data_IF_242617577064
#
_entry.id   IF_242617577064
#
_cell.length_a   1.000
_cell.length_b   1.000
_cell.length_c   1.000
_cell.angle_alpha   90.00
_cell.angle_beta   90.00
_cell.angle_gamma   90.00
#
_symmetry.space_group_name_H-M   'P 1'
#
loop_
_entity.id
_entity.type
_entity.pdbx_description
1 polymer ?
#
# COMPACT_ATOMS: atom_id res chain seq x y z
N UNK A 1 -3.44 2.97 15.55
CA UNK A 1 -2.61 1.84 15.22
C UNK A 1 -1.12 2.95 16.05
N UNK A 2 -0.51 1.51 17.30
CA UNK A 2 0.21 2.39 17.99
C UNK A 2 1.35 2.53 17.06
N UNK A 3 1.63 4.17 17.72
CA UNK A 3 3.42 4.63 17.07
C UNK A 3 3.39 4.53 15.49
N UNK A 4 2.33 4.81 14.99
CA UNK A 4 2.20 5.36 13.94
C UNK A 4 2.40 6.90 13.28
N UNK A 5 2.26 7.27 12.79
CA UNK A 5 1.91 8.85 12.66
C UNK A 5 1.92 9.09 11.02
N UNK A 6 1.42 10.48 11.21
CA UNK A 6 0.68 10.77 9.44
C UNK A 6 2.04 10.80 8.89
N UNK A 7 2.26 10.57 7.84
CA UNK A 7 3.83 11.04 7.17
C UNK A 7 3.46 11.69 5.89
N UNK A 8 2.23 11.17 5.06
CA UNK A 8 2.31 12.00 3.63
C UNK A 8 0.36 12.45 3.61
N UNK A 9 -0.20 13.33 3.21
CA UNK A 9 -1.28 13.89 2.88
C UNK A 9 -1.14 14.29 1.63
N UNK A 10 -2.95 13.41 1.03
CA UNK A 10 -2.92 14.50 -0.78
C UNK A 10 -4.49 13.99 -0.78
N UNK A 11 -4.83 14.16 -1.77
CA UNK A 11 -6.18 13.90 -2.42
C UNK A 11 -6.26 12.54 -2.31
N UNK A 12 -7.21 11.84 -1.64
CA UNK A 12 -7.82 10.64 -1.24
C UNK A 12 -6.64 9.89 -1.34
N UNK A 13 -5.81 10.50 -0.72
CA UNK A 13 -4.31 9.62 -0.06
C UNK A 13 -4.01 9.77 1.28
N UNK A 14 -3.24 9.08 1.92
CA UNK A 14 -2.68 9.32 3.30
C UNK A 14 -1.91 7.89 3.61
N UNK A 15 -1.06 8.32 4.42
CA UNK A 15 0.25 7.08 4.44
C UNK A 15 0.67 7.83 6.22
N UNK A 16 0.88 6.84 6.63
CA UNK A 16 1.72 6.67 8.51
C UNK A 16 2.92 5.85 8.18
N UNK A 17 3.49 6.38 9.18
CA UNK A 17 5.01 5.87 8.91
C UNK A 17 5.43 5.31 11.09
N UNK A 18 5.95 3.97 10.88
CA UNK A 18 6.58 3.70 11.97
C UNK A 18 7.74 3.53 11.69
N UNK A 19 8.29 4.67 12.76
CA UNK A 19 10.10 4.66 12.60
C UNK A 19 10.09 4.19 14.39
N UNK A 20 11.36 3.30 14.49
CA UNK A 20 11.61 2.74 15.76
C UNK A 20 13.21 2.95 15.74
N UNK A 21 13.60 3.25 16.45
CA UNK A 21 15.13 3.07 16.90
C UNK A 21 14.93 1.75 16.63
N UNK A 22 16.08 0.83 15.74
CA UNK A 22 16.77 -0.34 15.34
C UNK A 22 15.82 -1.42 14.75
N UNK A 23 14.30 -0.85 14.40
CA UNK A 23 13.40 -1.50 13.74
C UNK A 23 13.37 -0.85 12.34
N UNK A 24 12.71 -1.92 11.03
CA UNK A 24 12.72 -1.19 9.62
C UNK A 24 11.46 -0.16 10.03
N UNK A 25 12.00 0.79 9.34
CA UNK A 25 10.75 1.87 9.21
C UNK A 25 9.76 0.90 7.98
N UNK A 26 8.68 1.39 8.85
CA UNK A 26 7.13 0.57 8.07
C UNK A 26 6.34 1.82 7.31
N UNK A 27 6.09 1.67 6.28
CA UNK A 27 4.96 2.94 5.64
C UNK A 27 3.87 1.91 5.26
N UNK A 28 2.84 2.75 5.80
CA UNK A 28 1.23 2.05 5.28
C UNK A 28 0.06 2.91 4.77
N UNK A 29 -0.11 2.85 3.45
CA UNK A 29 -1.10 3.89 2.43
C UNK A 29 -2.36 3.47 2.51
N UNK A 30 -3.06 4.39 2.07
CA UNK A 30 -4.70 4.32 1.68
C UNK A 30 -4.80 5.61 0.57
N UNK A 31 -5.57 4.36 -0.57
CA UNK A 31 -5.63 5.60 -1.67
C UNK A 31 -7.06 4.95 -1.76
N UNK A 32 -7.97 6.09 -2.15
CA UNK A 32 -8.70 5.32 -2.93
C UNK A 32 -9.16 6.28 -4.27
N UNK A 33 -10.42 6.09 -5.38
CA UNK A 33 -11.14 6.72 -6.44
C UNK A 33 -12.13 6.52 -6.63
N UNK A 34 -13.07 7.13 -7.08
CA UNK A 34 -14.25 6.78 -7.56
C UNK A 34 -14.82 6.06 -8.61
N UNK A 35 -15.07 5.24 -8.68
CA UNK A 35 -14.72 4.11 -10.07
C UNK A 35 -16.64 3.61 -9.84
N UNK A 36 -17.49 4.04 -10.99
CA UNK A 36 -18.77 3.82 -11.02
C UNK A 36 -18.68 2.05 -11.45
N UNK A 37 -17.97 1.11 -11.74
CA UNK A 37 -18.27 0.00 -12.04
C UNK A 37 -16.32 -0.78 -11.93
N UNK A 38 -16.66 -1.95 -11.55
CA UNK A 38 -15.04 -2.66 -11.27
C UNK A 38 -14.14 -2.63 -11.99
N UNK A 39 -13.09 -1.62 -12.28
CA UNK A 39 -12.44 -2.02 -13.42
C UNK A 39 -10.63 -2.06 -12.84
N UNK A 40 -11.18 -2.61 -11.16
CA UNK A 40 -9.46 -2.92 -10.55
C UNK A 40 -9.14 -4.67 -11.25
N UNK A 41 -8.13 -4.14 -11.73
CA UNK A 41 -7.27 -5.03 -11.80
C UNK A 41 -5.68 -5.15 -11.22
N UNK A 42 -4.86 -6.28 -12.00
CA UNK A 42 -3.49 -6.13 -11.21
C UNK A 42 -3.02 -5.18 -12.31
N UNK A 43 -3.31 -5.08 -13.49
CA UNK A 43 -2.29 -4.03 -14.27
C UNK A 43 -3.36 -2.58 -13.58
N UNK A 44 -3.89 -2.10 -13.53
CA UNK A 44 -4.40 -0.95 -12.77
C UNK A 44 -3.82 -0.76 -11.10
N UNK A 45 -3.24 -2.21 -10.71
CA UNK A 45 -2.91 -2.10 -9.53
C UNK A 45 -1.41 -1.39 -9.25
N UNK A 46 -0.63 -2.02 -10.51
CA UNK A 46 0.41 -1.95 -11.15
C UNK A 46 0.69 0.14 -11.55
N UNK A 47 -0.06 -0.13 -12.24
CA UNK A 47 -0.05 1.50 -12.62
C UNK A 47 -0.05 2.68 -11.89
N UNK A 48 -1.04 2.12 -10.62
CA UNK A 48 -1.98 3.21 -10.01
C UNK A 48 -0.56 3.31 -8.56
N UNK A 49 0.22 2.39 -8.21
CA UNK A 49 1.35 1.95 -7.63
C UNK A 49 2.33 3.19 -7.74
N UNK A 50 2.43 2.67 -9.16
CA UNK A 50 3.75 3.59 -9.53
C UNK A 50 3.46 5.18 -9.72
N UNK A 51 2.42 5.70 -9.99
CA UNK A 51 1.95 6.92 -9.91
C UNK A 51 2.10 7.30 -8.16
N UNK A 52 1.64 6.55 -6.93
CA UNK A 52 1.70 7.30 -5.72
C UNK A 52 2.66 7.05 -5.46
N UNK A 53 3.67 6.06 -5.78
CA UNK A 53 4.35 5.76 -4.89
C UNK A 53 5.97 7.11 -5.74
N UNK A 54 5.65 7.27 -6.66
CA UNK A 54 6.56 8.51 -7.68
C UNK A 54 6.38 9.82 -6.55
N UNK A 55 4.76 10.12 -6.36
CA UNK A 55 4.33 11.21 -6.14
C UNK A 55 4.53 11.56 -4.92
N UNK A 56 4.35 10.82 -3.63
CA UNK A 56 4.44 10.73 -2.65
C UNK A 56 5.43 10.46 -1.58
N UNK A 57 6.74 9.37 -2.04
CA UNK A 57 7.34 8.77 -1.62
C UNK A 57 8.92 9.02 -2.63
N UNK A 58 8.72 10.49 -2.82
CA UNK A 58 9.73 11.18 -3.23
C UNK A 58 10.09 9.96 -4.56
N UNK A 59 9.51 10.27 -5.75
CA UNK A 59 10.26 9.51 -6.70
C UNK A 59 10.75 7.96 -6.61
N UNK A 60 10.29 7.40 -5.85
CA UNK A 60 10.40 5.72 -5.55
C UNK A 60 9.67 5.12 -6.83
N UNK A 61 10.46 3.99 -7.39
CA UNK A 61 9.94 2.78 -8.28
C UNK A 61 10.26 1.68 -7.75
N UNK A 62 9.67 1.01 -9.22
CA UNK A 62 10.26 -0.32 -9.12
C UNK A 62 9.25 -0.92 -10.59
N UNK A 63 9.78 -2.16 -10.48
CA UNK A 63 10.12 -2.80 -11.81
C UNK A 63 8.46 -3.47 -12.03
N UNK A 64 7.53 -3.26 -12.53
CA UNK A 64 6.39 -3.57 -12.88
C UNK A 64 6.68 -5.55 -13.43
N UNK A 65 7.31 -5.42 -14.26
CA UNK A 65 7.43 -6.58 -14.46
C UNK A 65 7.77 -7.54 -13.69
N UNK A 66 8.30 -7.43 -12.71
CA UNK A 66 9.04 -8.47 -11.58
C UNK A 66 8.83 -8.59 -10.38
N UNK A 67 6.70 -7.87 -10.50
CA UNK A 67 6.17 -7.97 -9.49
C UNK A 67 5.80 -9.48 -9.30
N UNK A 68 5.51 -9.93 -8.08
CA UNK A 68 4.80 -10.92 -7.66
C UNK A 68 2.86 -10.58 -7.74
N UNK A 69 2.10 -11.30 -8.78
CA UNK A 69 1.12 -10.93 -9.05
C UNK A 69 -0.04 -12.06 -8.43
N UNK A 70 -1.01 -11.81 -7.51
CA UNK A 70 -2.08 -13.00 -7.21
C UNK A 70 -3.40 -12.41 -6.86
N UNK A 71 -4.05 -13.03 -7.31
CA UNK A 71 -5.59 -12.82 -6.27
C UNK A 71 -5.80 -13.08 -5.45
N UNK A 72 -6.15 -12.15 -4.84
CA UNK A 72 -5.94 -12.25 -2.39
C UNK A 72 -7.40 -11.80 -2.13
N UNK A 73 -7.51 -11.80 -0.98
CA UNK A 73 -8.57 -10.93 0.04
C UNK A 73 -8.03 -10.37 0.50
N UNK A 74 -8.88 -9.35 0.94
CA UNK A 74 -7.94 -8.46 1.68
C UNK A 74 -9.32 -8.12 2.80
N UNK A 75 -9.11 -7.90 3.94
CA UNK A 75 -10.22 -6.85 4.33
C UNK A 75 -11.75 -7.48 4.34
N UNK A 76 -12.02 -8.32 3.69
CA UNK A 76 -13.22 -9.72 3.74
C UNK A 76 -13.54 -9.16 1.57
N UNK A 77 -12.64 -8.69 0.88
CA UNK A 77 -12.90 -8.22 -0.27
C UNK A 77 -11.86 -9.04 -1.17
N UNK A 78 -12.67 -9.71 -2.22
CA UNK A 78 -12.00 -9.96 -3.65
C UNK A 78 -11.36 -8.90 -4.16
N UNK A 79 -9.92 -9.30 -4.17
CA UNK A 79 -9.27 -8.46 -4.89
C UNK A 79 -7.90 -8.99 -5.22
N UNK A 80 -6.58 -7.85 -5.35
CA UNK A 80 -5.73 -7.92 -5.96
C UNK A 80 -4.43 -8.12 -5.07
N UNK A 81 -3.17 -8.83 -5.03
CA UNK A 81 -1.88 -8.36 -4.17
C UNK A 81 -0.47 -8.49 -5.33
N UNK A 82 -0.19 -7.41 -5.24
CA UNK A 82 1.44 -7.31 -5.87
C UNK A 82 2.04 -6.91 -4.79
N UNK A 83 3.63 -7.92 -4.81
CA UNK A 83 4.53 -7.91 -4.27
C UNK A 83 6.11 -7.53 -4.85
N UNK A 84 7.06 -6.89 -3.92
CA UNK A 84 8.10 -6.81 -4.97
C UNK A 84 9.13 -5.94 -3.96
N UNK A 85 10.50 -5.99 -4.82
CA UNK A 85 11.12 -4.78 -4.10
C UNK A 85 10.91 -2.90 -4.91
N UNK A 86 11.16 -1.83 -4.19
CA UNK A 86 11.21 -0.66 -4.43
C UNK A 86 12.43 -0.22 -4.43
N UNK A 87 13.41 0.63 -4.80
CA UNK A 87 14.11 1.59 -5.23
C UNK A 87 13.68 3.04 -5.47
N UNK A 88 15.01 3.80 -4.99
CA UNK A 88 14.63 5.24 -4.72
C UNK A 88 16.75 5.34 -5.42
N UNK A 89 16.48 6.29 -6.62
CA UNK A 89 17.63 6.57 -7.31
C UNK A 89 18.24 7.62 -6.73
N UNK A 90 17.77 8.51 -5.75
CA UNK A 90 17.48 9.81 -5.83
C UNK A 90 18.17 9.70 -4.45
N UNK A 91 18.04 8.78 -3.72
CA UNK A 91 18.68 8.84 -1.88
C UNK A 91 19.25 7.30 -1.88
N UNK A 92 19.72 6.41 -3.00
CA UNK A 92 19.99 5.02 -3.38
C UNK A 92 19.65 4.29 -2.15
N UNK A 93 18.59 3.97 -1.93
CA UNK A 93 17.86 3.08 -1.18
C UNK A 93 16.89 2.07 -1.80
N UNK A 94 16.76 0.99 -1.05
CA UNK A 94 15.23 0.36 -1.41
C UNK A 94 14.88 -0.28 -0.45
N UNK A 95 14.00 -1.24 -0.63
CA UNK A 95 12.96 -2.32 0.43
C UNK A 95 12.01 -2.96 -0.72
N UNK A 96 11.04 -3.33 0.65
CA UNK A 96 10.32 -4.55 -0.46
C UNK A 96 9.06 -3.70 0.34
N UNK A 97 8.10 -4.20 -0.51
CA UNK A 97 6.24 -3.82 -0.20
C UNK A 97 5.37 -4.95 -0.72
N UNK A 98 4.29 -4.81 -0.40
CA UNK A 98 2.97 -5.50 -0.64
C UNK A 98 2.18 -4.61 -0.69
N UNK A 99 1.31 -4.67 -2.29
CA UNK A 99 -0.22 -3.24 -2.49
C UNK A 99 -0.86 -4.37 -2.61
N UNK A 100 -2.08 -4.12 -2.08
CA UNK A 100 -3.35 -4.82 -2.21
C UNK A 100 -4.51 -4.11 -3.02
N UNK A 101 -5.63 -4.11 -3.83
CA UNK A 101 -6.34 -3.37 -4.37
C UNK A 101 -7.79 -4.10 -4.81
N UNK A 102 -8.71 -3.47 -4.03
CA UNK A 102 -10.24 -4.13 -4.12
C UNK A 102 -11.13 -2.84 -4.39
N UNK A 103 -12.45 -3.38 -5.17
CA UNK A 103 -13.22 -2.35 -5.22
C UNK A 103 -14.46 -2.85 -4.55
N UNK A 104 -14.96 -2.06 -3.69
CA UNK A 104 -16.22 -1.84 -3.12
C UNK A 104 -17.58 -1.07 -3.70
N UNK A 105 -17.85 -1.97 -4.17
CA UNK A 105 -19.23 -1.78 -5.10
C UNK A 105 -20.45 -0.63 -4.36
N UNK A 106 -20.34 -1.06 -3.07
CA UNK A 106 -21.79 -0.43 -2.22
C UNK A 106 -21.06 1.48 -2.46
N UNK A 107 -19.73 1.58 -2.59
CA UNK A 107 -19.42 2.47 -1.93
C UNK A 107 -19.13 3.41 -3.81
N UNK A 108 -18.76 2.81 -4.84
CA UNK A 108 -18.42 2.94 -5.66
C UNK A 108 -17.14 3.29 -6.06
N UNK A 109 -16.07 2.46 -5.36
CA UNK A 109 -14.83 3.38 -5.17
C UNK A 109 -13.81 2.21 -5.30
N UNK A 110 -12.89 2.28 -6.06
CA UNK A 110 -11.57 1.77 -6.00
C UNK A 110 -10.74 1.80 -4.44
N UNK A 111 -10.28 1.08 -4.05
CA UNK A 111 -9.05 1.39 -2.65
C UNK A 111 -8.05 0.34 -3.46
N UNK A 112 -6.49 1.04 -2.67
CA UNK A 112 -5.09 0.80 -2.70
C UNK A 112 -5.00 0.62 -1.43
N UNK A 113 -4.05 -0.47 -0.66
CA UNK A 113 -3.78 -0.18 0.35
C UNK A 113 -2.03 -1.01 0.54
N UNK A 114 -1.27 0.00 0.09
CA UNK A 114 0.31 0.03 0.18
C UNK A 114 1.07 -0.31 1.54
N UNK A 115 1.76 -1.48 1.49
CA UNK A 115 2.55 -1.47 2.90
C UNK A 115 4.24 -1.73 1.87
N UNK A 116 5.23 -0.48 2.82
CA UNK A 116 6.49 -0.82 2.24
C UNK A 116 7.24 -0.59 3.70
N UNK A 117 8.34 -1.14 3.42
CA UNK A 117 9.22 -1.70 4.12
C UNK A 117 10.59 -1.20 3.98
N UNK A 118 11.44 -0.10 4.92
CA UNK A 118 13.11 -0.32 4.46
C UNK A 118 13.89 -0.50 5.86
N UNK A 119 14.89 -1.01 5.13
CA UNK A 119 15.96 -1.55 6.97
C UNK A 119 17.09 -2.37 5.79
N UNK A 120 17.71 -1.69 5.40
CA UNK A 120 19.12 -2.01 4.97
C UNK A 120 19.80 -3.60 5.49
N UNK A 121 19.95 -3.42 6.49
CA UNK A 121 20.27 -4.67 7.63
C UNK A 121 19.78 -5.86 8.07
N UNK A 122 18.60 -5.63 7.94
CA UNK A 122 17.90 -6.62 8.61
C UNK A 122 16.56 -7.38 7.68
N UNK A 123 16.02 -8.26 8.40
CA UNK A 123 14.77 -9.43 7.43
C UNK A 123 13.57 -7.98 8.04
N UNK A 124 13.15 -8.14 6.49
CA UNK A 124 11.89 -7.64 6.01
C UNK A 124 10.41 -8.09 6.30
N UNK A 125 10.12 -9.34 6.98
CA UNK A 125 9.31 -10.11 6.09
C UNK A 125 8.48 -9.87 7.68
N UNK A 126 8.66 -10.12 8.75
CA UNK A 126 7.88 -9.87 10.09
C UNK A 126 7.69 -8.63 9.94
N UNK A 127 8.12 -7.19 9.16
CA UNK A 127 7.52 -5.84 9.35
C UNK A 127 6.30 -5.84 8.37
N UNK A 128 6.71 -6.63 7.31
CA UNK A 128 5.30 -7.40 6.41
C UNK A 128 4.23 -7.58 6.75
N UNK A 129 4.42 -8.63 7.59
CA UNK A 129 3.33 -9.63 8.15
C UNK A 129 2.77 -8.43 8.95
N UNK A 130 3.16 -7.85 9.97
CA UNK A 130 2.85 -6.66 10.23
C UNK A 130 1.54 -6.12 10.11
N UNK A 131 2.39 -5.13 9.03
CA UNK A 131 1.48 -4.26 7.78
C UNK A 131 0.33 -4.71 7.30
N UNK A 132 0.20 -6.57 7.06
CA UNK A 132 -0.60 -7.07 6.33
C UNK A 132 -1.74 -7.40 7.48
N UNK A 133 -1.69 -7.84 8.73
CA UNK A 133 -2.17 -7.82 9.76
C UNK A 133 -3.54 -6.44 9.96
N UNK A 134 -2.62 -5.19 10.05
CA UNK A 134 -3.27 -3.93 9.83
C UNK A 134 -4.18 -3.74 8.90
N UNK A 135 -3.57 -4.04 7.44
CA UNK A 135 -4.53 -3.73 6.37
C UNK A 135 -5.43 -4.50 6.51
N UNK A 136 -5.54 -6.13 6.52
CA UNK A 136 -6.57 -6.82 6.64
C UNK A 136 -7.82 -6.00 7.84
N UNK A 137 -7.50 -5.44 8.71
CA UNK A 137 -8.57 -4.27 9.55
C UNK A 137 -9.46 -3.83 9.08
N UNK A 138 -8.65 -2.92 7.59
CA UNK A 138 -9.48 -2.05 7.07
C UNK A 138 -11.08 -2.18 6.57
N UNK A 139 -11.87 -1.06 7.06
CA UNK A 139 -13.49 -0.88 6.69
C UNK A 139 -13.79 0.56 6.60
N UNK A 140 -14.06 0.16 5.63
CA UNK A 140 -14.70 1.57 4.37
C UNK A 140 -15.88 1.80 4.93
N UNK A 141 -16.76 0.74 6.06
CA UNK A 141 -18.29 0.75 6.18
C UNK A 141 -18.40 2.11 7.38
N UNK A 142 -17.24 2.41 8.24
CA UNK A 142 -17.40 2.34 9.28
C UNK A 142 -18.03 4.21 8.95
N UNK A 143 -17.38 4.68 7.93
CA UNK A 143 -18.19 6.25 7.89
C UNK A 143 -19.38 6.11 7.43
N UNK A 144 -20.14 5.12 7.02
CA UNK A 144 -21.43 4.73 6.38
C UNK A 144 -22.28 5.56 7.66
N UNK A 145 -22.02 4.43 8.57
CA UNK A 145 -23.04 4.60 9.86
C UNK A 145 -23.45 6.09 10.09
N UNK A 146 -22.58 6.80 9.94
CA UNK A 146 -22.65 8.17 10.99
C UNK A 146 -23.98 9.27 9.39
#
# INVERSE_FOLDING_TARGET
>A
TKNYIVYKKGQNFISFLNRVHGKPDRFLAVFYEKMKTDNVSKDWLIQKRKELVWKYYDEDEFDGDRVKQEKYEIAGYEGYKISGRWQNKKHFVGGTFQTFAFYDEAAQKAFLIDNSVYYPDADKLPALIELEVISQTFNCKTNVSK
#
